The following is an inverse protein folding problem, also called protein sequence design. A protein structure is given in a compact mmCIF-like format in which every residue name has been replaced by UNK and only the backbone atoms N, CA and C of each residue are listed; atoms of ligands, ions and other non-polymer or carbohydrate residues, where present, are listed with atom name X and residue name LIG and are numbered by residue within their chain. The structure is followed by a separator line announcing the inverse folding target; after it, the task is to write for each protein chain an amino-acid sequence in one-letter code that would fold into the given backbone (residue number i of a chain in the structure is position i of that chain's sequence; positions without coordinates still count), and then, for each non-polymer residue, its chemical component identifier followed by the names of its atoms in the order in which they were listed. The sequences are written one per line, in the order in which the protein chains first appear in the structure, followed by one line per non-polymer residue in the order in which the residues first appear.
data_IF_278124028715
#
_entry.id   IF_278124028715
#
_cell.length_a   1.000
_cell.length_b   1.000
_cell.length_c   1.000
_cell.angle_alpha   90.00
_cell.angle_beta   90.00
_cell.angle_gamma   90.00
#
_symmetry.space_group_name_H-M   'P 1'
#
loop_
_entity.id
_entity.type
_entity.pdbx_description
1 polymer ?
#
# COMPACT_ATOMS: atom_id res chain seq x y z
N UNK A 1 56.90 -10.20 66.16
CA UNK A 1 55.85 -10.37 65.96
C UNK A 1 55.51 -9.67 64.05
N UNK A 2 55.16 -10.78 63.61
CA UNK A 2 54.60 -11.08 61.98
C UNK A 2 52.81 -10.07 61.97
N UNK A 3 53.17 -9.51 61.02
CA UNK A 3 51.31 -8.57 60.42
C UNK A 3 51.39 -8.62 59.13
N UNK A 4 50.65 -10.00 58.89
CA UNK A 4 50.55 -10.60 57.47
C UNK A 4 49.50 -9.17 56.89
N UNK A 5 49.77 -8.22 56.19
CA UNK A 5 48.33 -7.33 55.54
C UNK A 5 47.80 -8.32 54.77
N UNK A 6 46.66 -8.86 54.71
CA UNK A 6 45.64 -9.41 53.86
C UNK A 6 45.65 -8.87 52.52
N UNK A 7 46.05 -9.01 51.09
CA UNK A 7 45.50 -8.01 49.77
C UNK A 7 43.80 -8.26 50.15
N UNK A 8 42.86 -7.65 50.02
CA UNK A 8 41.44 -7.06 49.58
C UNK A 8 41.16 -7.65 48.09
N UNK A 9 40.45 -8.53 48.00
CA UNK A 9 40.65 -8.44 46.42
C UNK A 9 39.34 -7.49 46.08
N UNK A 10 40.04 -6.58 44.69
CA UNK A 10 39.49 -5.56 44.07
C UNK A 10 38.20 -5.57 43.45
N UNK A 11 36.78 -6.19 43.90
CA UNK A 11 35.79 -6.44 43.74
C UNK A 11 34.90 -6.06 42.63
N UNK A 12 35.73 -4.80 41.93
CA UNK A 12 35.36 -3.91 40.63
C UNK A 12 35.98 -4.17 39.85
N UNK A 13 36.98 -4.91 39.37
CA UNK A 13 38.00 -5.83 38.37
C UNK A 13 37.30 -7.09 38.44
N UNK A 14 36.82 -7.56 39.27
CA UNK A 14 36.13 -8.74 38.95
C UNK A 14 34.53 -8.75 38.91
N UNK A 15 33.74 -7.28 38.66
CA UNK A 15 32.83 -7.52 37.94
C UNK A 15 32.87 -7.06 36.05
N UNK A 16 33.89 -6.78 36.05
CA UNK A 16 33.87 -6.13 35.02
C UNK A 16 34.56 -7.34 33.87
N UNK A 17 35.19 -8.13 35.03
CA UNK A 17 35.96 -9.28 34.24
C UNK A 17 35.38 -10.21 33.65
N UNK A 18 33.83 -10.61 34.93
CA UNK A 18 32.80 -11.48 34.39
C UNK A 18 31.80 -11.02 33.37
N UNK A 19 31.84 -9.53 33.19
CA UNK A 19 31.20 -9.20 31.81
C UNK A 19 31.85 -9.33 30.67
N UNK A 20 33.40 -9.84 30.83
CA UNK A 20 34.49 -9.68 29.65
C UNK A 20 34.02 -10.68 28.59
N UNK A 21 33.28 -11.51 28.48
CA UNK A 21 32.97 -12.50 27.06
C UNK A 21 31.36 -11.74 26.92
N UNK A 22 30.54 -11.95 27.82
CA UNK A 22 29.11 -11.80 27.57
C UNK A 22 28.59 -10.62 27.35
N UNK A 23 28.90 -9.39 27.77
CA UNK A 23 28.70 -7.70 27.25
C UNK A 23 29.17 -7.89 25.81
N UNK A 24 30.18 -8.35 25.08
CA UNK A 24 30.76 -8.09 23.85
C UNK A 24 29.60 -9.18 22.74
N UNK A 25 29.28 -10.33 23.43
CA UNK A 25 28.16 -10.97 22.66
C UNK A 25 27.05 -10.15 22.22
N UNK A 26 26.63 -9.80 23.19
CA UNK A 26 25.30 -8.81 23.63
C UNK A 26 25.79 -7.35 22.79
N UNK A 27 26.51 -6.73 22.83
CA UNK A 27 26.82 -5.67 22.06
C UNK A 27 26.96 -5.83 20.86
N UNK A 28 27.52 -7.02 20.12
CA UNK A 28 27.96 -7.22 18.56
C UNK A 28 26.41 -7.83 18.57
N UNK A 29 25.49 -8.04 19.05
CA UNK A 29 24.19 -8.55 18.61
C UNK A 29 23.69 -7.44 18.39
N UNK A 30 23.44 -6.35 19.63
CA UNK A 30 22.65 -4.67 19.36
C UNK A 30 23.46 -4.13 18.14
N UNK A 31 24.71 -4.25 17.97
CA UNK A 31 25.34 -3.27 16.52
C UNK A 31 24.62 -3.52 15.54
N UNK A 32 24.75 -5.83 15.19
CA UNK A 32 23.95 -5.96 14.28
C UNK A 32 22.61 -5.83 14.22
N UNK A 33 21.85 -6.05 14.99
CA UNK A 33 20.77 -5.71 14.94
C UNK A 33 20.36 -4.41 14.54
N UNK A 34 21.04 -3.36 15.39
CA UNK A 34 20.49 -2.10 14.50
C UNK A 34 20.77 -1.46 13.88
N UNK A 35 21.84 -2.22 12.73
CA UNK A 35 21.90 -1.95 11.40
C UNK A 35 21.27 -3.36 10.63
N UNK A 36 20.85 -3.95 11.00
CA UNK A 36 19.78 -4.83 10.19
C UNK A 36 18.05 -3.66 10.46
N UNK A 37 18.17 -2.77 11.31
CA UNK A 37 16.49 -2.22 11.68
C UNK A 37 17.35 -0.95 10.79
N UNK A 38 18.29 -0.25 10.40
CA UNK A 38 18.30 0.65 9.95
C UNK A 38 18.38 0.47 8.61
N UNK A 39 19.38 -0.80 7.95
CA UNK A 39 19.04 -1.14 6.75
C UNK A 39 17.37 -1.66 6.13
N UNK A 40 16.43 -2.22 6.94
CA UNK A 40 15.35 -2.23 6.62
C UNK A 40 13.97 -1.81 6.39
N UNK A 41 14.68 -0.31 7.40
CA UNK A 41 14.13 1.20 6.90
C UNK A 41 14.19 1.68 5.93
N UNK A 42 15.23 1.57 5.55
CA UNK A 42 16.16 2.19 4.26
C UNK A 42 15.67 1.34 3.00
N UNK A 43 15.36 -0.06 3.28
CA UNK A 43 14.90 -0.85 2.44
C UNK A 43 13.21 -0.41 1.53
N UNK A 44 12.54 -0.15 2.59
CA UNK A 44 11.22 0.44 1.96
C UNK A 44 11.30 1.71 1.05
N UNK A 45 12.21 2.75 1.65
CA UNK A 45 12.49 3.95 1.49
C UNK A 45 13.41 4.07 -0.14
N UNK A 46 14.10 2.70 -0.58
CA UNK A 46 14.96 2.62 -1.53
C UNK A 46 14.91 1.77 -2.97
N UNK A 47 13.80 0.63 -1.89
CA UNK A 47 13.87 -0.16 -2.91
C UNK A 47 11.59 -0.41 -3.28
N UNK A 48 10.96 0.60 -2.40
CA UNK A 48 9.56 0.65 -3.15
C UNK A 48 9.01 1.54 -2.96
N UNK A 49 9.74 3.03 -3.13
CA UNK A 49 9.47 4.49 -3.88
C UNK A 49 9.91 3.76 -5.49
N UNK A 50 8.25 4.20 -5.92
CA UNK A 50 8.53 3.96 -7.36
C UNK A 50 8.06 5.68 -7.88
N UNK A 51 9.28 6.23 -8.60
CA UNK A 51 10.08 5.57 -9.38
C UNK A 51 11.62 5.97 -8.26
N UNK A 52 12.30 4.88 -8.63
CA UNK A 52 13.59 4.43 -7.64
C UNK A 52 14.34 5.72 -7.55
N UNK A 53 14.45 6.09 -6.04
CA UNK A 53 15.18 7.25 -5.40
C UNK A 53 16.49 6.96 -5.61
N UNK A 54 17.19 7.41 -6.54
CA UNK A 54 18.78 7.10 -6.50
C UNK A 54 19.92 7.89 -6.16
N UNK A 55 19.09 9.21 -4.71
CA UNK A 55 20.31 9.32 -3.81
C UNK A 55 19.91 8.59 -2.78
N UNK A 56 18.82 7.61 -2.25
CA UNK A 56 18.81 6.87 -1.68
C UNK A 56 19.60 5.71 -1.55
N UNK A 57 19.93 5.28 -3.05
CA UNK A 57 20.98 4.44 -3.60
C UNK A 57 22.03 4.20 -3.15
N UNK A 58 22.06 5.69 -3.17
CA UNK A 58 24.03 5.79 -2.77
C UNK A 58 23.81 5.96 -1.39
N UNK A 59 23.41 6.82 -1.11
CA UNK A 59 23.11 6.29 0.42
C UNK A 59 23.41 4.71 0.97
N UNK A 60 22.09 4.22 0.60
CA UNK A 60 22.53 2.85 1.20
C UNK A 60 23.55 1.95 0.93
N UNK A 61 24.51 2.05 -0.50
CA UNK A 61 25.60 1.10 -0.59
C UNK A 61 26.91 2.42 0.47
N UNK A 62 26.49 3.29 0.37
CA UNK A 62 27.83 4.25 1.37
C UNK A 62 27.37 3.55 2.53
N UNK A 63 26.21 3.57 3.40
CA UNK A 63 25.65 3.05 4.49
C UNK A 63 26.42 1.59 5.12
N UNK A 64 26.33 0.80 3.97
CA UNK A 64 26.53 -0.75 3.78
C UNK A 64 28.30 -0.70 3.70
N UNK A 65 28.94 -0.03 2.84
CA UNK A 65 30.22 -0.16 3.07
C UNK A 65 31.17 0.36 3.90
N UNK A 66 30.52 1.43 4.80
CA UNK A 66 30.61 1.82 5.81
C UNK A 66 30.57 1.36 7.35
N UNK A 67 29.53 0.90 7.29
CA UNK A 67 29.37 -0.39 8.52
C UNK A 67 29.98 -1.78 8.11
N UNK A 68 30.03 -1.97 7.13
CA UNK A 68 30.93 -3.71 6.83
C UNK A 68 32.64 -2.65 7.47
N UNK A 69 32.89 -1.99 6.95
CA UNK A 69 34.12 -1.19 7.30
C UNK A 69 34.12 -1.34 8.68
N UNK A 70 33.10 -0.87 9.70
CA UNK A 70 33.19 -0.33 10.81
C UNK A 70 33.69 -2.15 11.69
N UNK A 71 32.14 -3.20 10.96
CA UNK A 71 32.36 -4.33 11.51
C UNK A 71 33.59 -5.16 11.49
N UNK A 72 34.25 -5.05 10.24
CA UNK A 72 35.33 -5.62 9.87
C UNK A 72 36.60 -5.14 10.97
N UNK A 73 36.60 -3.94 11.32
CA UNK A 73 37.32 -3.29 12.06
C UNK A 73 37.40 -4.12 13.33
N UNK A 74 36.02 -3.87 13.89
CA UNK A 74 36.27 -4.15 15.37
C UNK A 74 36.58 -5.58 15.63
N UNK A 75 35.97 -6.71 14.51
CA UNK A 75 36.26 -8.41 14.68
C UNK A 75 38.15 -8.01 14.67
N UNK A 76 38.95 -6.49 13.59
CA UNK A 76 39.74 -7.14 13.70
C UNK A 76 40.87 -6.62 15.04
N UNK A 77 40.29 -5.34 15.29
CA UNK A 77 40.44 -5.02 16.57
C UNK A 77 40.44 -6.21 17.84
N UNK A 78 39.24 -6.68 17.76
CA UNK A 78 38.84 -8.34 18.77
C UNK A 78 39.87 -9.04 18.64
N UNK A 79 40.27 -9.57 17.34
CA UNK A 79 41.30 -10.80 17.15
C UNK A 79 42.67 -10.40 16.55
N UNK A 80 42.81 -9.33 16.99
CA UNK A 80 44.52 -8.80 17.14
C UNK A 80 45.09 -7.78 17.91
N UNK A 81 43.42 -7.56 18.76
CA UNK A 81 44.15 -5.94 19.61
C UNK A 81 45.30 -6.47 20.88
N UNK A 82 45.18 -7.30 21.44
CA UNK A 82 46.71 -7.91 21.96
C UNK A 82 48.23 -7.10 22.10
N UNK A 83 47.91 -6.64 20.88
CA UNK A 83 49.26 -5.89 20.54
C UNK A 83 49.13 -3.70 20.26
N UNK A 84 47.84 -3.95 20.71
CA UNK A 84 47.30 -2.18 20.05
C UNK A 84 46.91 -1.29 20.97
N UNK A 85 47.32 -2.35 22.48
CA UNK A 85 47.02 -1.84 24.07
C UNK A 85 48.02 -0.44 24.23
N UNK A 86 48.90 -0.74 23.78
CA UNK A 86 50.11 0.73 24.24
C UNK A 86 49.68 1.75 24.08
N UNK A 87 49.00 2.11 22.35
CA UNK A 87 48.90 3.29 22.25
C UNK A 87 47.52 4.48 22.65
N UNK A 88 46.66 3.18 23.34
CA UNK A 88 45.65 4.08 23.87
C UNK A 88 45.48 3.98 25.34
N UNK A 89 46.43 3.33 25.80
CA UNK A 89 46.77 3.63 27.25
C UNK A 89 46.81 5.38 27.70
N UNK A 90 47.41 5.73 26.62
CA UNK A 90 47.47 7.47 26.88
C UNK A 90 46.00 8.09 27.05
N UNK A 91 46.20 9.13 27.94
CA UNK A 91 44.84 9.72 28.30
C UNK A 91 44.27 10.53 26.56
N UNK A 92 45.27 11.39 25.83
CA UNK A 92 45.01 11.57 24.86
C UNK A 92 44.22 10.89 23.52
N UNK A 93 44.86 9.80 23.58
CA UNK A 93 44.59 8.69 22.63
C UNK A 93 42.60 8.29 22.65
N UNK A 94 42.48 8.28 23.84
CA UNK A 94 41.17 7.93 24.62
C UNK A 94 40.15 9.31 24.42
N UNK A 95 40.29 10.53 24.53
CA UNK A 95 39.77 11.65 23.70
C UNK A 95 39.50 11.50 22.90
N UNK A 96 40.52 11.14 21.97
CA UNK A 96 40.43 11.13 20.07
C UNK A 96 39.76 10.51 19.60
N UNK A 97 39.63 9.25 20.48
CA UNK A 97 38.70 8.04 20.44
C UNK A 97 37.26 8.62 20.00
N UNK A 98 36.92 9.30 21.66
CA UNK A 98 36.14 9.42 22.08
C UNK A 98 35.23 10.70 21.23
N UNK A 99 36.18 11.49 20.73
CA UNK A 99 35.85 12.83 19.45
C UNK A 99 35.50 12.08 18.29
N UNK A 100 36.16 11.05 17.60
CA UNK A 100 35.93 10.62 16.21
C UNK A 100 34.67 9.80 16.40
N UNK A 101 34.64 9.63 17.56
CA UNK A 101 33.32 8.61 17.56
C UNK A 101 32.08 9.25 17.83
N UNK A 102 32.08 10.79 18.18
CA UNK A 102 31.13 11.66 18.46
C UNK A 102 30.65 12.24 17.36
N UNK A 103 31.80 12.66 16.90
CA UNK A 103 31.62 13.46 15.54
C UNK A 103 31.30 12.55 14.21
N UNK A 104 31.53 11.14 14.18
CA UNK A 104 31.21 10.11 13.45
C UNK A 104 30.03 10.12 13.59
N UNK A 105 29.45 9.83 14.66
CA UNK A 105 27.89 9.31 14.97
C UNK A 105 26.55 10.98 14.69
N UNK A 106 27.39 11.76 14.78
CA UNK A 106 26.76 13.27 14.18
C UNK A 106 26.62 13.60 13.12
N UNK A 107 27.50 13.29 12.81
CA UNK A 107 27.78 13.37 10.73
C UNK A 107 26.86 12.18 10.25
N UNK A 108 27.13 10.88 11.14
CA UNK A 108 25.86 9.99 10.37
C UNK A 108 25.01 10.43 10.62
N UNK A 109 23.91 10.71 11.54
CA UNK A 109 22.45 11.52 12.03
C UNK A 109 22.42 12.88 11.21
N UNK A 110 23.23 13.50 11.16
CA UNK A 110 23.16 14.47 10.18
C UNK A 110 23.02 13.88 8.13
N UNK A 111 24.12 13.30 8.00
CA UNK A 111 23.53 12.69 6.27
C UNK A 111 21.82 12.11 6.51
N UNK A 112 21.71 11.55 7.89
CA UNK A 112 20.10 10.81 7.84
C UNK A 112 18.99 11.66 7.68
N UNK A 113 19.18 12.54 8.41
CA UNK A 113 18.34 14.01 8.77
C UNK A 113 18.17 14.70 7.33
N UNK A 114 19.22 15.22 6.46
CA UNK A 114 19.30 15.58 5.76
C UNK A 114 19.10 14.83 4.10
N UNK A 115 18.90 13.17 4.53
CA UNK A 115 18.81 12.66 3.03
C UNK A 115 17.04 12.13 3.39
N UNK A 116 16.53 12.03 4.48
CA UNK A 116 15.53 11.61 5.13
C UNK A 116 13.86 12.84 5.01
N UNK A 117 14.75 13.82 5.91
CA UNK A 117 13.92 14.82 5.89
C UNK A 117 14.05 15.90 4.66
N UNK A 118 14.47 15.59 3.61
CA UNK A 118 14.33 16.46 2.43
C UNK A 118 13.33 15.34 1.25
N UNK A 119 13.53 13.47 1.87
CA UNK A 119 12.49 13.13 0.75
C UNK A 119 11.11 13.13 1.80
N UNK A 120 11.05 13.13 2.99
CA UNK A 120 9.69 12.94 3.88
C UNK A 120 9.10 14.19 3.16
N UNK A 121 9.64 15.26 3.41
CA UNK A 121 8.93 16.75 3.43
C UNK A 121 8.80 16.50 1.49
N UNK A 122 9.43 16.51 0.31
CA UNK A 122 9.37 15.92 -0.70
C UNK A 122 7.77 14.93 -1.40
N UNK A 123 7.90 13.85 -0.20
CA UNK A 123 6.76 12.67 -0.53
C UNK A 123 5.42 12.87 0.19
N UNK A 124 5.53 13.86 1.31
CA UNK A 124 4.70 14.61 1.79
C UNK A 124 3.53 15.68 1.06
N UNK A 125 4.49 16.73 0.31
CA UNK A 125 4.17 17.65 -1.29
C UNK A 125 3.29 17.06 -2.07
N UNK A 126 4.40 15.80 -2.58
CA UNK A 126 3.56 14.91 -3.64
C UNK A 126 2.07 14.26 -2.89
N UNK A 127 2.32 14.04 -1.75
CA UNK A 127 0.53 13.26 -1.55
C UNK A 127 -0.45 13.44 -1.50
N UNK A 128 0.07 15.27 -1.06
CA UNK A 128 -1.02 16.16 -0.81
C UNK A 128 -1.13 16.36 -1.93
N UNK A 129 -0.63 16.86 -3.19
CA UNK A 129 -0.82 16.96 -4.51
C UNK A 129 -2.01 15.40 -5.30
N UNK A 130 -1.42 14.82 -4.76
CA UNK A 130 -2.35 13.43 -5.52
C UNK A 130 -3.83 13.35 -4.40
N UNK A 131 -3.80 13.81 -3.18
CA UNK A 131 -5.09 13.84 -2.56
C UNK A 131 -6.01 14.98 -2.73
N UNK A 132 -4.94 16.54 -3.81
CA UNK A 132 -6.01 17.17 -4.14
C UNK A 132 -6.56 16.42 -5.14
N UNK A 133 -5.96 16.44 -6.20
CA UNK A 133 -6.16 15.59 -7.49
C UNK A 133 -7.42 14.81 -7.43
N UNK A 134 -7.09 13.58 -6.57
CA UNK A 134 -8.13 12.43 -6.63
C UNK A 134 -9.60 12.99 -5.97
N UNK A 135 -9.80 14.23 -4.66
CA UNK A 135 -10.25 14.47 -4.68
C UNK A 135 -11.42 15.74 -5.21
N UNK A 136 -10.72 16.51 -6.10
CA UNK A 136 -11.33 17.24 -7.34
C UNK A 136 -12.19 16.66 -8.00
N UNK A 137 -11.36 15.06 -8.05
CA UNK A 137 -12.53 14.49 -9.86
C UNK A 137 -13.59 13.59 -8.68
N UNK A 138 -13.25 12.95 -7.18
CA UNK A 138 -14.54 12.48 -6.69
C UNK A 138 -15.67 13.33 -6.19
N UNK A 139 -15.50 14.90 -5.95
CA UNK A 139 -16.21 16.04 -5.75
C UNK A 139 -16.51 15.57 -6.98
N UNK A 140 -16.59 15.58 -8.04
CA UNK A 140 -17.23 15.99 -9.47
C UNK A 140 -18.67 14.97 -9.85
N UNK A 141 -17.33 13.83 -9.61
CA UNK A 141 -18.57 12.11 -9.52
C UNK A 141 -19.26 12.44 -8.78
N UNK A 142 -19.39 12.74 -7.27
CA UNK A 142 -20.11 12.96 -6.14
C UNK A 142 -21.79 13.90 -6.98
N UNK A 143 -21.24 15.02 -7.35
CA UNK A 143 -21.65 16.30 -7.85
C UNK A 143 -22.84 15.68 -8.92
N UNK A 144 -22.34 14.62 -10.16
CA UNK A 144 -22.67 14.39 -10.87
C UNK A 144 -24.08 13.13 -10.56
N UNK A 145 -23.84 12.48 -9.57
CA UNK A 145 -24.52 11.29 -9.41
C UNK A 145 -26.23 11.96 -8.17
N UNK A 146 -25.75 13.33 -7.55
CA UNK A 146 -26.39 13.49 -6.91
C UNK A 146 -26.95 14.47 -7.93
N UNK A 147 -26.83 15.10 -9.05
CA UNK A 147 -27.72 15.73 -10.04
C UNK A 147 -28.26 14.89 -10.52
N UNK A 148 -28.20 13.51 -10.75
CA UNK A 148 -28.87 12.71 -11.20
C UNK A 148 -29.69 12.02 -10.30
N UNK A 149 -29.87 12.32 -9.17
CA UNK A 149 -31.02 11.61 -7.89
C UNK A 149 -31.03 10.30 -7.24
N UNK A 150 -28.79 10.06 -8.19
CA UNK A 150 -28.48 9.29 -7.16
C UNK A 150 -27.95 9.11 -5.51
N UNK A 151 -28.08 8.35 -4.75
CA UNK A 151 -26.83 8.50 -3.75
C UNK A 151 -25.38 8.25 -3.66
N UNK A 152 -24.85 9.21 -3.57
CA UNK A 152 -23.19 9.13 -3.69
C UNK A 152 -22.90 9.17 -2.21
N UNK A 153 -21.91 8.09 -2.30
CA UNK A 153 -21.13 7.61 -1.51
C UNK A 153 -19.51 6.70 -1.49
N UNK A 154 -18.58 6.91 -1.21
CA UNK A 154 -17.62 6.91 -1.43
C UNK A 154 -16.54 7.14 0.31
N UNK A 155 -14.65 7.32 -0.72
CA UNK A 155 -13.89 7.60 -0.48
C UNK A 155 -13.49 9.03 -0.19
N UNK A 156 -12.81 9.54 0.76
CA UNK A 156 -12.30 11.03 1.40
C UNK A 156 -10.96 10.73 1.01
N UNK A 157 -10.28 11.49 0.21
CA UNK A 157 -9.10 11.20 0.01
C UNK A 157 -8.35 12.07 0.70
N UNK A 158 -8.69 13.70 1.49
CA UNK A 158 -8.80 14.43 1.92
C UNK A 158 -8.48 13.76 3.82
N UNK A 159 -8.85 12.96 3.91
CA UNK A 159 -9.22 12.14 5.55
C UNK A 159 -7.82 11.16 5.44
N UNK A 160 -7.81 10.41 4.93
CA UNK A 160 -6.82 9.37 4.59
C UNK A 160 -6.21 8.62 3.17
N UNK A 161 -4.48 8.69 3.35
CA UNK A 161 -3.99 8.80 2.27
C UNK A 161 -4.30 7.17 2.06
N UNK A 162 -4.60 7.04 0.11
CA UNK A 162 -4.61 5.83 -0.22
C UNK A 162 -3.63 4.88 -1.12
N UNK A 163 -2.88 4.60 -1.29
CA UNK A 163 -1.55 4.35 -2.58
C UNK A 163 -2.50 3.70 -3.58
N UNK A 164 -3.75 2.50 -3.07
CA UNK A 164 -4.57 1.80 -4.58
C UNK A 164 -5.58 2.68 -5.10
N UNK A 165 -5.54 4.12 -4.77
CA UNK A 165 -6.56 5.59 -5.13
C UNK A 165 -7.67 5.17 -4.15
N UNK A 166 -8.86 5.51 -4.57
CA UNK A 166 -9.87 5.89 -3.94
C UNK A 166 -11.22 5.13 -4.89
N UNK A 167 -12.34 5.07 -4.45
CA UNK A 167 -13.72 4.73 -5.19
C UNK A 167 -15.00 5.88 -4.53
N UNK A 168 -15.64 6.04 -5.64
CA UNK A 168 -17.19 6.69 -5.64
C UNK A 168 -17.93 5.33 -6.10
N UNK A 169 -18.92 5.92 -4.83
CA UNK A 169 -20.19 4.90 -5.62
C UNK A 169 -22.24 5.96 -5.56
N UNK A 170 -22.44 5.69 -6.53
CA UNK A 170 -23.58 5.86 -6.92
C UNK A 170 -24.91 4.95 -6.54
N UNK A 171 -25.35 4.55 -5.70
CA UNK A 171 -26.87 4.05 -5.46
C UNK A 171 -27.94 4.57 -6.28
N UNK A 172 -28.47 3.91 -7.37
CA UNK A 172 -29.98 3.91 -7.89
C UNK A 172 -31.14 4.32 -7.33
N UNK A 173 -30.79 3.51 -5.81
CA UNK A 173 -32.10 2.84 -5.30
C UNK A 173 -32.22 3.12 -3.96
N UNK A 174 -32.61 4.47 -3.30
CA UNK A 174 -32.53 4.62 -1.61
C UNK A 174 -34.00 4.16 -1.25
N UNK A 175 -34.42 3.12 -0.05
CA UNK A 175 -35.19 2.92 0.55
C UNK A 175 -36.18 1.59 0.09
N UNK A 176 -35.57 0.55 -0.75
CA UNK A 176 -36.75 -0.32 -1.12
C UNK A 176 -35.70 -1.77 -1.32
N UNK A 177 -35.47 -2.50 0.20
CA UNK A 177 -35.23 -3.28 0.54
C UNK A 177 -33.92 -3.93 -0.27
N UNK A 178 -32.64 -3.99 -0.02
CA UNK A 178 -31.56 -4.62 -0.64
C UNK A 178 -31.09 -4.92 -1.69
N UNK A 179 -31.34 -3.28 -2.04
CA UNK A 179 -31.03 -3.57 -3.75
C UNK A 179 -29.61 -3.41 -3.88
N UNK A 180 -28.73 -4.03 -4.36
CA UNK A 180 -27.39 -4.13 -4.88
C UNK A 180 -27.31 -3.42 -6.58
N UNK A 181 -28.46 -2.55 -6.86
CA UNK A 181 -27.80 -1.62 -7.46
C UNK A 181 -27.26 -0.37 -7.89
N UNK A 182 -26.14 -0.60 -8.49
CA UNK A 182 -25.29 1.02 -8.11
C UNK A 182 -23.94 0.69 -8.85
N UNK A 183 -23.59 1.89 -9.06
CA UNK A 183 -22.43 2.04 -9.90
C UNK A 183 -21.11 2.41 -9.26
N UNK A 184 -20.18 1.94 -9.33
CA UNK A 184 -18.83 2.32 -8.40
C UNK A 184 -17.77 3.20 -9.47
N UNK A 185 -17.24 3.87 -9.36
CA UNK A 185 -16.35 4.26 -10.45
C UNK A 185 -14.65 4.82 -9.19
N UNK A 186 -13.98 3.62 -9.77
CA UNK A 186 -12.63 3.52 -8.94
C UNK A 186 -11.88 4.68 -9.80
N UNK A 187 -10.74 5.78 -8.91
CA UNK A 187 -10.02 6.62 -9.17
C UNK A 187 -8.58 6.81 -8.87
N UNK A 188 -7.84 6.79 -9.49
CA UNK A 188 -6.40 6.60 -8.75
C UNK A 188 -5.75 8.07 -8.50
N UNK A 189 -4.68 7.58 -7.62
CA UNK A 189 -4.14 9.14 -6.80
C UNK A 189 -4.06 9.78 -7.76
N UNK A 190 -3.88 10.19 -9.58
CA UNK A 190 -3.68 11.01 -10.13
C UNK A 190 -5.00 12.17 -11.05
N UNK A 191 -5.93 11.40 -9.55
CA UNK A 191 -7.66 11.71 -9.86
C UNK A 191 -8.24 11.35 -11.66
N UNK A 192 -7.44 10.22 -12.21
CA UNK A 192 -7.82 9.43 -13.40
C UNK A 192 -8.82 8.22 -13.36
N UNK A 193 -9.99 8.18 -13.40
CA UNK A 193 -10.94 6.79 -13.71
C UNK A 193 -9.85 5.94 -14.25
N UNK A 194 -9.94 4.75 -13.13
CA UNK A 194 -9.04 3.27 -13.73
C UNK A 194 -10.11 2.23 -13.80
N UNK A 195 -11.40 2.10 -13.31
CA UNK A 195 -12.17 1.52 -13.63
C UNK A 195 -13.52 1.63 -13.30
N UNK A 196 -14.66 1.29 -13.60
CA UNK A 196 -16.23 1.56 -13.85
C UNK A 196 -16.71 0.17 -13.58
N UNK A 197 -17.89 -0.38 -12.24
CA UNK A 197 -18.28 -1.53 -12.03
C UNK A 197 -19.76 -0.98 -11.77
N UNK A 198 -20.75 -1.79 -12.33
CA UNK A 198 -22.07 -1.35 -12.51
C UNK A 198 -22.50 -2.71 -11.56
N UNK A 199 -23.40 -2.78 -10.89
CA UNK A 199 -24.54 -3.38 -10.08
C UNK A 199 -25.18 -3.56 -10.39
N UNK A 200 -26.01 -4.85 -10.57
CA UNK A 200 -27.49 -4.71 -11.27
C UNK A 200 -28.56 -5.67 -10.20
N UNK A 201 -29.69 -5.58 -9.19
CA UNK A 201 -29.68 -6.43 -8.33
C UNK A 201 -30.89 -7.46 -9.52
N UNK A 202 -31.26 -8.89 -8.97
CA UNK A 202 -31.64 -9.91 -9.59
C UNK A 202 -32.81 -10.06 -7.99
N UNK A 203 -33.73 -10.02 -8.62
CA UNK A 203 -34.66 -10.87 -7.96
C UNK A 203 -35.50 -12.05 -8.52
N UNK A 204 -34.79 -13.10 -7.43
CA UNK A 204 -34.97 -14.71 -7.73
C UNK A 204 -36.66 -15.05 -8.00
N UNK A 205 -37.17 -14.32 -7.68
CA UNK A 205 -38.91 -14.32 -7.74
C UNK A 205 -39.32 -14.09 -8.60
N UNK A 206 -38.74 -13.27 -10.30
CA UNK A 206 -38.92 -12.94 -11.00
C UNK A 206 -38.30 -13.67 -11.60
N UNK A 207 -39.01 -14.59 -13.15
CA UNK A 207 -38.59 -14.50 -14.32
C UNK A 207 -37.18 -14.45 -14.80
N UNK A 208 -36.22 -14.96 -15.57
CA UNK A 208 -34.84 -14.59 -15.92
C UNK A 208 -34.97 -13.11 -16.80
N UNK A 209 -36.01 -13.44 -17.64
CA UNK A 209 -36.03 -12.34 -18.51
C UNK A 209 -36.33 -10.62 -17.56
N UNK A 210 -37.53 -11.08 -17.44
CA UNK A 210 -37.58 -9.86 -16.02
C UNK A 210 -36.79 -8.83 -15.93
N UNK A 211 -35.75 -10.37 -15.28
CA UNK A 211 -34.73 -9.56 -14.47
C UNK A 211 -33.88 -9.03 -15.93
N UNK A 212 -33.22 -9.70 -16.64
CA UNK A 212 -32.52 -8.91 -17.58
C UNK A 212 -32.84 -7.63 -18.07
N UNK A 213 -34.36 -7.11 -18.62
CA UNK A 213 -34.69 -6.38 -18.69
C UNK A 213 -34.86 -5.38 -17.61
N UNK A 214 -34.78 -5.74 -16.89
CA UNK A 214 -35.13 -4.61 -15.60
C UNK A 214 -32.88 -4.26 -15.53
N UNK A 215 -32.14 -5.11 -15.36
CA UNK A 215 -30.70 -4.68 -15.13
C UNK A 215 -30.26 -4.04 -16.48
N UNK A 216 -30.40 -4.47 -17.78
CA UNK A 216 -30.72 -3.61 -18.97
C UNK A 216 -30.73 -2.25 -18.58
N UNK A 217 -32.56 -2.00 -18.31
CA UNK A 217 -32.54 -0.79 -17.59
C UNK A 217 -31.96 0.20 -16.78
N UNK A 218 -31.28 -0.70 -15.36
CA UNK A 218 -30.90 -0.01 -14.56
C UNK A 218 -29.26 0.32 -15.31
N UNK A 219 -28.37 -0.54 -15.91
CA UNK A 219 -27.93 -0.12 -16.86
C UNK A 219 -27.60 1.64 -17.50
N UNK A 220 -28.80 0.99 -18.47
CA UNK A 220 -28.59 2.54 -19.17
C UNK A 220 -28.75 3.65 -18.32
N UNK A 221 -29.41 3.89 -17.38
CA UNK A 221 -29.64 4.85 -16.25
C UNK A 221 -27.89 5.49 -15.62
N UNK A 222 -27.78 4.41 -15.11
CA UNK A 222 -26.34 4.45 -14.57
C UNK A 222 -25.21 4.76 -15.43
N UNK A 223 -25.05 4.52 -16.85
CA UNK A 223 -24.90 4.41 -17.99
C UNK A 223 -24.75 6.05 -18.28
N UNK A 224 -25.45 6.49 -18.60
CA UNK A 224 -25.93 7.84 -19.03
C UNK A 224 -25.02 9.07 -17.64
N UNK A 225 -25.55 8.67 -16.84
CA UNK A 225 -24.26 9.23 -15.86
C UNK A 225 -22.88 8.89 -16.24
N UNK A 226 -22.43 8.31 -15.96
CA UNK A 226 -21.05 7.56 -16.29
C UNK A 226 -20.69 8.52 -17.85
N UNK A 227 -21.40 7.91 -18.41
CA UNK A 227 -20.68 8.63 -20.02
C UNK A 227 -20.96 10.87 -19.91
N UNK A 228 -21.69 11.08 -19.54
CA UNK A 228 -21.20 12.56 -19.08
C UNK A 228 -20.56 13.00 -18.19
N UNK A 229 -19.89 12.10 -17.64
CA UNK A 229 -18.91 12.78 -16.34
C UNK A 229 -18.12 13.73 -16.88
N UNK A 230 -17.21 14.57 -16.36
CA UNK A 230 -16.61 15.57 -17.16
C UNK A 230 -15.38 15.42 -16.39
N UNK A 231 -14.58 14.43 -16.15
CA UNK A 231 -13.41 13.93 -15.81
C UNK A 231 -12.27 12.72 -16.56
N UNK A 232 -11.35 13.05 -16.46
CA UNK A 232 -10.07 12.36 -17.02
C UNK A 232 -10.16 10.61 -16.48
N UNK A 233 -10.67 9.84 -17.91
CA UNK A 233 -10.59 8.23 -17.90
C UNK A 233 -9.63 7.82 -18.68
N UNK A 234 -9.09 7.05 -17.72
CA UNK A 234 -7.49 6.11 -18.34
C UNK A 234 -7.59 5.60 -19.36
N UNK A 235 -8.66 4.73 -19.98
CA UNK A 235 -9.14 4.63 -21.27
C UNK A 235 -10.72 4.98 -22.07
N UNK A 236 -11.10 5.22 -22.95
CA UNK A 236 -12.21 5.73 -22.76
C UNK A 236 -13.33 4.60 -23.30
N UNK A 237 -13.27 3.27 -23.34
CA UNK A 237 -14.21 2.19 -22.83
C UNK A 237 -14.69 2.55 -21.95
N UNK A 238 -14.30 2.83 -20.62
CA UNK A 238 -14.65 3.29 -19.25
C UNK A 238 -15.70 3.61 -19.45
N UNK A 239 -16.00 4.75 -19.90
CA UNK A 239 -17.03 5.82 -20.01
C UNK A 239 -18.27 5.72 -21.30
N UNK A 240 -17.85 4.81 -22.05
CA UNK A 240 -18.42 4.41 -23.61
C UNK A 240 -19.07 3.05 -23.70
N UNK A 241 -18.45 2.05 -23.01
CA UNK A 241 -19.11 0.88 -22.99
C UNK A 241 -20.31 1.02 -21.72
N UNK A 242 -21.16 0.15 -22.01
CA UNK A 242 -23.11 0.63 -21.10
C UNK A 242 -23.66 -0.77 -21.95
N UNK A 243 -23.36 -1.73 -21.95
CA UNK A 243 -23.93 -3.07 -22.06
C UNK A 243 -23.59 -4.19 -22.00
N UNK A 244 -24.84 -5.22 -21.41
CA UNK A 244 -24.54 -6.43 -21.11
C UNK A 244 -24.02 -7.02 -22.39
N UNK A 245 -22.53 -7.90 -22.45
CA UNK A 245 -22.47 -8.66 -23.59
C UNK A 245 -23.55 -9.56 -23.59
N UNK A 246 -23.30 -9.85 -25.01
CA UNK A 246 -24.47 -10.80 -25.62
C UNK A 246 -24.23 -12.42 -25.44
N UNK A 247 -23.21 -12.41 -25.12
CA UNK A 247 -22.60 -14.33 -24.36
C UNK A 247 -23.04 -14.53 -23.13
N UNK A 248 -22.86 -13.18 -22.56
CA UNK A 248 -23.65 -13.30 -21.01
C UNK A 248 -25.14 -12.98 -21.05
N UNK A 249 -25.81 -12.32 -21.41
CA UNK A 249 -27.05 -12.77 -21.63
C UNK A 249 -27.90 -14.10 -21.83
N UNK A 250 -27.28 -14.71 -23.50
CA UNK A 250 -27.43 -15.71 -23.53
C UNK A 250 -27.20 -16.93 -22.17
N UNK A 251 -26.12 -16.67 -21.81
CA UNK A 251 -25.45 -17.71 -20.75
C UNK A 251 -26.52 -17.71 -19.11
N UNK A 252 -26.95 -16.40 -19.55
CA UNK A 252 -28.22 -15.91 -17.72
C UNK A 252 -29.39 -16.39 -18.24
N UNK A 253 -30.02 -16.19 -19.76
CA UNK A 253 -31.20 -17.00 -20.17
C UNK A 253 -31.39 -18.35 -19.84
N UNK A 254 -30.28 -18.90 -20.24
CA UNK A 254 -29.89 -20.43 -20.57
C UNK A 254 -29.74 -21.17 -18.91
N UNK A 255 -29.41 -20.64 -17.77
CA UNK A 255 -29.16 -20.84 -16.80
C UNK A 255 -30.35 -20.47 -15.69
N UNK A 256 -30.02 -20.59 -14.28
CA UNK A 256 -30.97 -20.72 -13.27
C UNK A 256 -30.79 -19.25 -12.22
N UNK A 257 -31.67 -18.70 -11.71
CA UNK A 257 -31.06 -17.75 -10.17
C UNK A 257 -30.50 -18.20 -9.38
N UNK A 258 -29.85 -19.27 -9.25
CA UNK A 258 -29.18 -19.99 -8.35
C UNK A 258 -27.46 -20.63 -8.89
N UNK A 259 -27.59 -20.26 -10.70
CA UNK A 259 -26.26 -20.78 -10.84
C UNK A 259 -25.46 -19.66 -11.24
N UNK A 260 -23.90 -19.37 -10.54
CA UNK A 260 -23.30 -18.31 -10.86
C UNK A 260 -22.81 -18.40 -12.23
N UNK A 261 -22.55 -17.20 -13.26
CA UNK A 261 -21.86 -17.31 -14.43
C UNK A 261 -20.43 -15.91 -14.29
N UNK A 262 -19.41 -16.52 -14.80
CA UNK A 262 -18.60 -15.58 -14.70
C UNK A 262 -17.89 -15.82 -16.11
N UNK A 263 -17.75 -14.18 -16.53
CA UNK A 263 -17.04 -14.15 -18.06
C UNK A 263 -15.87 -13.24 -17.62
N UNK A 264 -14.69 -13.50 -17.89
CA UNK A 264 -13.71 -12.76 -18.30
C UNK A 264 -13.19 -11.95 -19.52
N UNK A 265 -12.66 -11.27 -19.89
CA UNK A 265 -12.09 -10.77 -20.78
C UNK A 265 -11.67 -11.38 -22.07
N UNK A 266 -11.25 -12.44 -21.56
CA UNK A 266 -10.93 -13.96 -22.96
C UNK A 266 -11.96 -14.48 -23.36
N UNK A 267 -13.60 -14.02 -22.89
CA UNK A 267 -14.53 -14.56 -23.63
C UNK A 267 -14.84 -13.18 -24.14
N UNK A 268 -15.24 -12.02 -23.78
CA UNK A 268 -15.58 -11.04 -23.57
C UNK A 268 -15.01 -9.61 -24.55
N UNK A 269 -13.99 -9.90 -24.67
CA UNK A 269 -12.84 -8.98 -25.21
C UNK A 269 -12.79 -7.75 -24.49
N UNK A 270 -12.72 -6.49 -25.03
CA UNK A 270 -12.46 -5.24 -24.79
C UNK A 270 -13.08 -4.30 -25.67
N UNK A 271 -14.26 -2.98 -24.82
CA UNK A 271 -13.79 -1.94 -25.80
C UNK A 271 -12.97 -0.30 -25.54
N UNK A 272 -12.69 -0.03 -26.87
CA UNK A 272 -11.77 1.18 -26.55
C UNK A 272 -10.75 1.45 -25.36
N UNK A 273 -10.28 -0.19 -25.49
CA UNK A 273 -9.04 -0.16 -23.99
C UNK A 273 -9.70 -0.78 -23.23
N UNK A 274 -10.70 -0.45 -22.60
CA UNK A 274 -11.35 -1.45 -21.46
C UNK A 274 -11.87 -2.50 -21.53
N UNK A 275 -10.74 -3.58 -20.54
CA UNK A 275 -11.43 -5.05 -20.50
C UNK A 275 -13.30 -5.24 -20.09
N UNK A 276 -13.39 -6.37 -20.79
CA UNK A 276 -14.93 -6.46 -20.14
C UNK A 276 -14.86 -7.36 -19.46
N UNK A 277 -15.93 -7.28 -18.13
CA UNK A 277 -15.92 -8.51 -17.17
C UNK A 277 -17.22 -8.58 -16.77
N UNK A 278 -18.13 -9.52 -17.08
CA UNK A 278 -19.48 -10.10 -16.99
C UNK A 278 -19.71 -11.12 -15.64
N UNK A 279 -20.29 -10.91 -14.93
CA UNK A 279 -20.72 -12.10 -13.78
C UNK A 279 -22.14 -12.10 -13.00
N UNK A 280 -23.08 -13.17 -13.18
CA UNK A 280 -23.97 -13.55 -12.09
C UNK A 280 -23.64 -14.40 -11.12
N UNK A 281 -23.38 -12.96 -9.95
CA UNK A 281 -23.60 -13.61 -8.30
C UNK A 281 -24.00 -13.71 -8.20
N UNK A 282 -24.60 -15.51 -7.53
CA UNK A 282 -25.81 -15.62 -6.73
C UNK A 282 -25.05 -17.01 -5.71
N UNK A 283 -26.64 -17.49 -5.01
CA UNK A 283 -25.95 -18.47 -4.28
C UNK A 283 -26.86 -20.10 -4.31
N UNK A 284 -26.39 -21.19 -4.33
CA UNK A 284 -26.86 -22.40 -4.68
C UNK A 284 -28.30 -22.22 -4.27
N UNK A 285 -29.63 -23.07 -4.69
CA UNK A 285 -30.84 -23.21 -3.75
C UNK A 285 -30.52 -24.15 -2.33
N UNK A 286 -29.60 -24.75 -2.48
CA UNK A 286 -29.48 -24.95 -1.05
C UNK A 286 -28.61 -24.04 -0.20
N UNK A 287 -27.71 -23.26 -0.40
CA UNK A 287 -27.55 -22.50 0.22
C UNK A 287 -27.97 -20.69 0.31
N UNK A 288 -28.86 -20.77 -0.44
CA UNK A 288 -29.87 -19.72 -0.52
C UNK A 288 -30.40 -19.03 0.81
N UNK A 289 -29.78 -17.67 1.12
CA UNK A 289 -30.14 -16.87 1.97
C UNK A 289 -30.93 -15.80 2.00
N UNK A 290 -32.20 -15.57 2.85
CA UNK A 290 -33.31 -14.69 2.14
C UNK A 290 -32.92 -13.63 2.01
N UNK A 291 -31.28 -12.64 2.68
CA UNK A 291 -31.27 -11.52 3.02
C UNK A 291 -29.17 -11.19 2.31
N UNK A 292 -28.90 -12.08 1.25
CA UNK A 292 -27.92 -12.39 0.28
C UNK A 292 -28.64 -12.10 -0.84
N UNK A 293 -28.73 -10.91 -1.73
CA UNK A 293 -28.98 -10.95 -2.63
C UNK A 293 -27.82 -11.56 -3.98
N UNK A 294 -29.01 -11.58 -5.00
CA UNK A 294 -27.95 -12.10 -6.42
C UNK A 294 -28.04 -11.14 -7.28
N UNK A 295 -26.79 -10.84 -8.10
CA UNK A 295 -26.63 -9.59 -8.69
C UNK A 295 -25.90 -9.77 -10.03
N UNK A 296 -26.18 -9.23 -11.27
CA UNK A 296 -25.41 -8.92 -12.45
C UNK A 296 -24.18 -7.96 -12.42
N UNK A 297 -22.94 -8.02 -12.47
CA UNK A 297 -22.19 -7.23 -12.37
C UNK A 297 -21.45 -7.13 -13.73
N UNK A 298 -21.52 -6.07 -14.59
CA UNK A 298 -20.41 -5.42 -15.01
C UNK A 298 -19.36 -4.40 -15.15
N UNK A 299 -18.06 -5.21 -14.87
CA UNK A 299 -16.92 -3.92 -14.72
C UNK A 299 -15.64 -3.91 -15.93
N UNK A 300 -15.67 -2.50 -15.62
CA UNK A 300 -14.75 -2.54 -16.72
C UNK A 300 -13.29 -2.31 -16.28
N UNK A 301 -12.02 -2.53 -16.31
CA UNK A 301 -10.93 -2.29 -15.88
C UNK A 301 -9.86 -1.65 -17.10
N UNK A 302 -8.94 -1.46 -16.78
CA UNK A 302 -8.12 -0.97 -17.24
C UNK A 302 -6.79 -2.30 -17.33
N UNK A 303 -5.99 -2.29 -18.35
CA UNK A 303 -4.79 -3.27 -18.30
C UNK A 303 -3.54 -3.17 -17.08
N UNK A 304 -3.77 -4.05 -16.01
CA UNK A 304 -3.13 -4.31 -14.63
C UNK A 304 -1.69 -3.94 -14.88
#
# INVERSE_FOLDING_TARGET
MTTHAKAQPDARKDALDALGSSGYGLCIVLLLSGEFLILSMLDELVFHSQPPYLPGWILWIVLEVVMTVLICRVIWIVRHGGRVGAFQESAAGRARARKTRIVFAVGLSAVLIAAYGVHFVDRKQVMAGEKERAAATLSAIETAFEDAGFYAYGDLPIAVYDPAGYSMNGALYMDEGDQNTQVRVNVDNEGVVTEVIYDMDVDPALPLEENLVRAEASLDAMHEVVSNLDVPFEQPGLASYGALPEPFCQAFLAGSPYEEIIMHPSDLGSSEGAYIHAAFWTFSEEDWIDNLGASIQLQLECDG
#
